data_IF_998886516137
#
_entry.id   IF_998886516137
#
_cell.length_a   1.000
_cell.length_b   1.000
_cell.length_c   1.000
_cell.angle_alpha   90.00
_cell.angle_beta   90.00
_cell.angle_gamma   90.00
#
_symmetry.space_group_name_H-M   'P 1'
#
loop_
_entity.id
_entity.type
_entity.pdbx_description
1 polymer ?
#
# COMPACT_ATOMS: atom_id res chain seq x y z
N UNK A 1 4.82 15.04 -11.69
CA UNK A 1 3.03 14.90 -10.99
C UNK A 1 2.80 13.45 -11.26
N UNK A 2 2.16 12.72 -12.32
CA UNK A 2 1.92 11.88 -12.77
C UNK A 2 2.23 10.83 -11.96
N UNK A 3 3.67 10.48 -11.54
CA UNK A 3 4.61 9.66 -11.02
C UNK A 3 4.32 9.54 -9.36
N UNK A 4 4.43 11.05 -9.08
CA UNK A 4 3.91 11.16 -7.82
C UNK A 4 2.85 10.93 -7.10
N UNK A 5 1.27 11.04 -8.41
CA UNK A 5 0.15 10.65 -7.61
C UNK A 5 -0.02 9.21 -7.76
N UNK A 6 0.85 8.30 -9.16
CA UNK A 6 0.84 7.11 -8.92
C UNK A 6 1.67 6.00 -7.33
N UNK A 7 2.19 7.24 -6.91
CA UNK A 7 3.32 6.58 -6.22
C UNK A 7 2.09 7.01 -4.82
N UNK A 8 1.12 7.67 -4.60
CA UNK A 8 0.60 8.20 -3.56
C UNK A 8 -0.98 6.94 -3.52
N UNK A 9 -1.02 6.94 -4.25
CA UNK A 9 -2.14 5.79 -5.07
C UNK A 9 -1.98 4.13 -4.73
N UNK A 10 -0.65 4.35 -4.69
CA UNK A 10 0.66 2.97 -3.97
C UNK A 10 0.65 2.79 -2.81
N UNK A 11 0.95 3.83 -1.86
CA UNK A 11 1.03 4.05 -0.68
C UNK A 11 -0.75 3.41 0.15
N UNK A 12 -1.49 4.18 -0.65
CA UNK A 12 -2.92 3.92 -0.08
C UNK A 12 -3.04 2.81 -0.23
N UNK A 13 -2.52 1.87 -1.14
CA UNK A 13 -2.69 -0.10 -1.02
C UNK A 13 -1.54 -0.62 0.01
N UNK A 14 -0.65 0.18 -0.14
CA UNK A 14 0.12 0.11 1.70
C UNK A 14 -0.45 0.13 2.82
N UNK A 15 -1.31 1.33 3.32
CA UNK A 15 -2.38 1.71 4.23
C UNK A 15 -3.68 0.70 4.37
N UNK A 16 -4.29 -0.04 3.45
CA UNK A 16 -5.12 -0.90 3.19
C UNK A 16 -4.50 -2.22 3.53
N UNK A 17 -3.45 -2.19 3.36
CA UNK A 17 -3.11 -3.93 3.94
C UNK A 17 -2.47 -3.79 5.17
N UNK A 18 -1.92 -2.68 5.64
CA UNK A 18 -1.78 -2.64 7.18
C UNK A 18 -2.88 -2.52 8.20
N UNK A 19 -3.65 -1.90 7.57
CA UNK A 19 -4.74 -1.39 8.27
C UNK A 19 -6.16 -2.80 8.26
N UNK A 20 -5.69 -3.50 7.24
CA UNK A 20 -7.19 -4.68 7.07
C UNK A 20 -6.09 -5.71 7.25
N UNK A 21 -5.15 -5.84 6.95
CA UNK A 21 -4.66 -7.43 6.75
C UNK A 21 -3.67 -7.88 7.75
N UNK A 22 -2.97 -6.76 7.74
CA UNK A 22 -1.36 -7.00 9.13
C UNK A 22 -1.83 -7.54 10.70
N UNK A 23 -1.94 -8.77 10.44
CA UNK A 23 -2.17 -9.29 11.98
C UNK A 23 -1.10 -8.96 13.22
N UNK A 24 -0.23 -8.13 12.60
CA UNK A 24 0.76 -7.69 13.77
C UNK A 24 0.11 -6.02 14.40
N UNK A 25 -0.18 -4.91 13.32
CA UNK A 25 -0.56 -3.69 12.92
C UNK A 25 -2.61 -4.62 14.09
N UNK A 26 -3.02 -5.22 13.64
CA UNK A 26 -4.16 -5.57 14.49
C UNK A 26 -4.50 -5.95 15.60
N UNK A 27 -3.49 -6.70 16.12
CA UNK A 27 -3.10 -6.86 17.59
C UNK A 27 -2.26 -6.08 18.61
N UNK A 28 -1.75 -5.36 17.61
CA UNK A 28 -0.99 -4.02 18.49
C UNK A 28 -1.75 -3.12 19.24
N UNK A 29 -2.80 -2.87 18.02
CA UNK A 29 -4.42 -2.02 18.23
C UNK A 29 -5.57 -2.31 19.29
N UNK A 30 -5.32 -3.64 19.23
CA UNK A 30 -6.29 -4.14 20.18
C UNK A 30 -5.70 -4.57 21.68
N UNK A 31 -4.65 -4.39 21.62
CA UNK A 31 -4.00 -4.40 23.17
C UNK A 31 -3.91 -3.59 23.84
N UNK A 32 -4.69 -3.62 25.37
CA UNK A 32 -4.18 -2.10 25.87
C UNK A 32 -3.19 -2.17 26.92
N UNK A 33 -3.02 -0.74 26.76
CA UNK A 33 -2.00 0.25 27.26
C UNK A 33 -0.54 0.32 25.81
N UNK A 34 -0.85 0.06 24.58
CA UNK A 34 -0.28 -0.31 23.59
C UNK A 34 -0.12 1.06 22.89
N UNK A 35 1.30 1.76 22.93
CA UNK A 35 1.48 2.92 21.98
C UNK A 35 1.46 2.74 20.51
N UNK A 36 0.30 3.34 20.09
CA UNK A 36 -0.28 3.86 19.20
C UNK A 36 0.42 4.40 17.91
N UNK A 37 1.50 5.00 18.27
CA UNK A 37 2.40 5.91 17.43
C UNK A 37 3.80 5.02 17.07
N UNK A 38 4.08 4.09 18.05
CA UNK A 38 4.71 2.98 17.51
C UNK A 38 4.26 2.19 16.44
N UNK A 39 2.70 1.90 16.92
CA UNK A 39 2.43 0.48 15.94
C UNK A 39 2.19 1.44 14.19
N UNK A 40 1.63 2.86 14.33
CA UNK A 40 1.67 3.53 13.43
C UNK A 40 2.84 3.68 12.06
N UNK A 41 3.59 3.46 12.60
CA UNK A 41 5.03 4.34 12.18
C UNK A 41 5.09 3.45 10.77
N UNK A 42 4.18 2.81 10.36
CA UNK A 42 4.50 1.91 8.90
C UNK A 42 3.92 3.10 7.95
N UNK A 43 2.83 3.88 8.30
CA UNK A 43 2.03 4.80 7.50
C UNK A 43 2.50 5.71 7.01
N UNK A 44 2.56 6.02 5.65
CA UNK A 44 3.07 6.93 4.91
C UNK A 44 2.52 8.17 5.27
N UNK A 45 3.51 9.72 5.57
CA UNK A 45 2.85 10.85 5.71
C UNK A 45 1.46 11.21 4.38
N UNK A 46 1.77 10.75 3.67
CA UNK A 46 0.41 11.24 2.49
C UNK A 46 0.47 9.95 1.93
N UNK A 47 -0.75 9.65 1.50
CA UNK A 47 -1.39 8.44 0.43
C UNK A 47 -2.58 9.04 -0.44
N UNK A 48 -3.34 8.25 -1.12
CA UNK A 48 -4.38 9.02 -2.02
C UNK A 48 -5.36 7.64 -2.17
N UNK A 49 -6.48 7.75 -2.22
CA UNK A 49 -7.24 6.96 -3.32
C UNK A 49 -8.47 7.41 -3.86
N UNK A 50 -8.24 7.03 -5.28
CA UNK A 50 -9.29 7.32 -6.39
C UNK A 50 -9.96 5.93 -6.63
N UNK A 51 -11.24 6.36 -6.86
CA UNK A 51 -12.32 5.81 -6.90
C UNK A 51 -12.55 5.53 -8.83
N UNK A 52 -11.90 4.10 -9.27
CA UNK A 52 -12.01 3.58 -10.77
C UNK A 52 -10.33 4.62 -10.87
N UNK A 53 -9.84 4.62 -10.65
CA UNK A 53 -7.85 4.74 -11.15
C UNK A 53 -7.88 3.95 -12.23
N UNK A 54 -7.81 5.05 -13.04
CA UNK A 54 -7.52 4.68 -14.81
C UNK A 54 -6.33 3.20 -14.50
N UNK A 55 -6.80 2.00 -15.30
CA UNK A 55 -5.59 0.95 -15.11
C UNK A 55 -4.36 1.83 -16.17
N UNK A 56 -3.15 1.33 -15.26
CA UNK A 56 -2.26 1.87 -16.62
C UNK A 56 -1.73 1.17 -17.94
N UNK A 57 -1.52 1.44 -18.96
CA UNK A 57 -1.33 0.56 -19.92
C UNK A 57 -0.30 -0.64 -19.80
N UNK A 58 -0.24 -1.51 -20.11
CA UNK A 58 0.03 -2.53 -20.21
C UNK A 58 1.65 -2.90 -19.96
N UNK A 59 2.79 -1.75 -20.99
CA UNK A 59 3.58 -2.02 -21.57
C UNK A 59 4.07 -1.15 -20.80
N UNK A 60 3.81 -0.03 -20.29
CA UNK A 60 4.23 1.36 -18.63
C UNK A 60 5.08 0.95 -17.96
N UNK A 61 5.65 1.52 -16.98
CA UNK A 61 6.42 1.09 -15.95
C UNK A 61 5.27 0.60 -14.49
N UNK A 62 4.35 1.42 -14.30
CA UNK A 62 3.20 0.87 -14.04
C UNK A 62 2.26 -0.18 -14.27
N UNK A 63 2.18 -0.45 -15.60
CA UNK A 63 1.93 -1.56 -16.09
C UNK A 63 2.86 -2.99 -15.66
N UNK A 64 3.44 -2.95 -15.58
CA UNK A 64 4.46 -3.84 -15.22
C UNK A 64 4.63 -3.88 -13.98
N UNK A 65 4.62 -2.90 -13.24
CA UNK A 65 4.47 -3.13 -11.74
C UNK A 65 3.02 -3.86 -11.29
N UNK A 66 2.13 -3.80 -11.60
CA UNK A 66 0.89 -3.97 -11.70
C UNK A 66 0.87 -6.07 -12.09
N UNK A 67 1.17 -6.32 -13.27
CA UNK A 67 1.54 -7.58 -13.49
C UNK A 67 2.42 -8.42 -12.32
N UNK A 68 3.67 -7.84 -11.78
CA UNK A 68 4.28 -8.47 -10.91
C UNK A 68 3.66 -8.48 -9.27
N UNK A 69 2.65 -7.58 -9.22
CA UNK A 69 2.19 -7.62 -8.25
C UNK A 69 0.79 -8.75 -8.12
N UNK A 70 -0.01 -8.73 -9.37
CA UNK A 70 -1.07 -9.57 -9.14
C UNK A 70 -0.50 -11.31 -9.76
N UNK A 71 0.81 -11.58 -10.48
CA UNK A 71 1.66 -12.48 -10.59
C UNK A 71 3.01 -12.70 -10.07
N UNK A 72 2.84 -12.88 -8.76
CA UNK A 72 4.31 -12.73 -8.49
C UNK A 72 5.69 -13.47 -9.20
N UNK A 73 6.87 -13.49 -8.93
CA UNK A 73 8.06 -13.97 -10.02
C UNK A 73 8.68 -14.22 -9.13
N UNK A 74 9.38 -15.39 -9.65
CA UNK A 74 11.07 -15.51 -9.16
C UNK A 74 12.14 -14.89 -9.68
N UNK A 75 13.23 -14.43 -9.16
CA UNK A 75 14.07 -13.32 -8.94
C UNK A 75 15.53 -13.91 -8.72
N UNK A 76 15.25 -15.27 -8.43
CA UNK A 76 16.95 -15.56 -8.34
C UNK A 76 17.12 -16.41 -9.55
#
# INVERSE_FOLDING_TARGET
DQEKEWQQVRRGRYVEFNLVYDRGTAFGLNVPGSRVESILISLPVTAQWRYMHDEPEAESREGKLLAVLRNPKEWV
#
